data_IF_914293873582
#
_entry.id   IF_914293873582
#
_cell.length_a   1.000
_cell.length_b   1.000
_cell.length_c   1.000
_cell.angle_alpha   90.00
_cell.angle_beta   90.00
_cell.angle_gamma   90.00
#
_symmetry.space_group_name_H-M   'P 1'
#
loop_
_entity.id
_entity.type
_entity.pdbx_description
1 polymer ?
#
# COMPACT_ATOMS: atom_id res chain seq x y z
N UNK A 1 -8.92 8.61 -19.11
CA UNK A 1 -9.44 8.10 -18.87
C UNK A 1 -8.64 6.39 -18.22
N UNK A 2 -7.13 6.33 -18.73
CA UNK A 2 -6.36 5.47 -18.23
C UNK A 2 -5.57 5.86 -16.50
N UNK A 3 -6.08 7.10 -16.65
CA UNK A 3 -4.89 7.91 -15.37
C UNK A 3 -6.01 7.78 -14.39
N UNK A 4 -7.17 7.52 -14.34
CA UNK A 4 -8.09 7.29 -13.48
C UNK A 4 -8.12 5.68 -12.71
N UNK A 5 -8.46 5.19 -13.55
CA UNK A 5 -8.42 3.29 -13.59
C UNK A 5 -6.98 2.93 -12.58
N UNK A 6 -5.65 3.36 -13.20
CA UNK A 6 -4.72 3.18 -11.61
C UNK A 6 -4.21 3.81 -10.59
N UNK A 7 -5.13 4.94 -10.21
CA UNK A 7 -5.52 5.25 -8.64
C UNK A 7 -6.34 4.18 -8.21
N UNK A 8 -7.69 4.00 -8.25
CA UNK A 8 -8.15 3.83 -7.90
C UNK A 8 -7.85 1.88 -7.04
N UNK A 9 -7.30 1.39 -8.22
CA UNK A 9 -6.43 0.02 -8.15
C UNK A 9 -4.90 0.20 -6.76
N UNK A 10 -4.51 1.82 -6.52
CA UNK A 10 -3.70 1.49 -5.56
C UNK A 10 -4.43 2.08 -4.32
N UNK A 11 -5.23 2.72 -4.23
CA UNK A 11 -6.31 2.90 -3.22
C UNK A 11 -6.96 1.64 -2.53
N UNK A 12 -7.38 0.60 -3.18
CA UNK A 12 -8.32 -0.70 -2.93
C UNK A 12 -7.57 -1.17 -2.67
N UNK A 13 -6.20 -1.77 -3.20
CA UNK A 13 -4.64 -2.55 -2.18
C UNK A 13 -4.13 -1.85 -0.97
N UNK A 14 -4.68 -0.63 -0.72
CA UNK A 14 -4.77 -0.05 1.14
C UNK A 14 -5.65 -0.66 1.27
N UNK A 15 -6.91 0.03 1.01
CA UNK A 15 -8.08 -0.73 1.51
C UNK A 15 -8.31 -2.45 2.18
N UNK A 16 -7.81 -3.17 1.30
CA UNK A 16 -8.06 -4.77 2.07
C UNK A 16 -6.69 -4.68 2.73
N UNK A 17 -6.18 -3.80 3.18
CA UNK A 17 -4.73 -3.96 4.25
C UNK A 17 -5.51 -3.49 5.53
N UNK A 18 -6.54 -2.49 5.35
CA UNK A 18 -7.18 -1.59 6.24
C UNK A 18 -8.34 -2.37 6.99
N UNK A 19 -8.85 -3.70 7.00
CA UNK A 19 -9.68 -4.64 7.41
C UNK A 19 -9.06 -5.74 8.23
N UNK A 20 -7.96 -5.93 8.53
CA UNK A 20 -7.15 -6.53 9.85
C UNK A 20 -6.86 -5.38 10.93
N UNK A 21 -6.85 -5.44 11.75
CA UNK A 21 -6.52 -5.17 13.32
C UNK A 21 -7.80 -4.04 13.67
N UNK A 22 -8.25 -4.41 14.40
CA UNK A 22 -8.53 -4.24 16.48
C UNK A 22 -8.72 -5.71 16.77
N UNK A 23 -7.47 -6.49 16.87
CA UNK A 23 -6.99 -7.20 18.17
C UNK A 23 -5.71 -7.19 18.58
N UNK A 24 -5.50 -6.75 19.71
CA UNK A 24 -4.50 -6.89 20.34
C UNK A 24 -4.00 -8.27 20.87
N UNK A 25 -3.51 -9.05 19.53
CA UNK A 25 -3.34 -10.64 20.62
C UNK A 25 -1.44 -10.57 20.42
N UNK A 26 -0.95 -10.80 21.40
CA UNK A 26 0.72 -11.30 21.88
C UNK A 26 0.50 -12.27 20.50
N UNK A 27 1.77 -11.83 19.52
CA UNK A 27 2.18 -13.03 18.74
C UNK A 27 3.01 -13.23 18.52
N UNK A 28 3.39 -14.47 18.59
CA UNK A 28 5.16 -15.30 18.77
C UNK A 28 5.59 -15.46 16.95
N UNK A 29 7.03 -14.54 17.21
CA UNK A 29 7.83 -14.00 15.98
C UNK A 29 8.83 -15.22 15.69
N UNK A 30 8.82 -16.22 14.72
CA UNK A 30 9.91 -17.08 14.78
C UNK A 30 11.26 -16.25 14.03
N UNK A 31 12.24 -16.26 14.53
CA UNK A 31 13.81 -16.15 13.91
C UNK A 31 14.65 -17.50 13.53
N UNK A 32 14.66 -18.02 12.78
CA UNK A 32 15.82 -19.44 12.14
C UNK A 32 17.17 -19.24 12.82
N UNK A 33 17.48 -20.16 13.05
CA UNK A 33 18.84 -19.75 13.92
C UNK A 33 19.81 -21.12 12.88
N UNK A 34 20.27 -20.38 12.25
CA UNK A 34 21.61 -21.23 11.07
C UNK A 34 20.91 -22.11 10.11
N UNK A 35 21.19 -23.40 9.72
CA UNK A 35 20.60 -24.48 8.78
C UNK A 35 21.43 -24.33 7.02
N UNK A 36 21.65 -25.35 6.88
CA UNK A 36 22.28 -25.70 5.60
C UNK A 36 24.11 -25.62 5.51
N UNK A 37 24.08 -25.09 6.99
CA UNK A 37 25.61 -24.67 7.48
C UNK A 37 26.20 -23.51 7.39
N UNK A 38 25.17 -22.20 7.08
CA UNK A 38 24.94 -20.63 7.10
C UNK A 38 25.21 -20.23 8.26
N UNK A 39 25.64 -19.18 8.27
CA UNK A 39 25.88 -18.26 9.79
C UNK A 39 25.03 -17.02 9.86
N UNK A 40 23.88 -17.35 9.67
CA UNK A 40 22.98 -16.16 9.87
C UNK A 40 21.37 -16.50 10.74
N UNK A 41 21.14 -15.42 11.47
CA UNK A 41 19.55 -15.76 11.51
C UNK A 41 18.76 -14.86 10.47
N UNK A 42 17.45 -15.17 9.84
CA UNK A 42 16.89 -15.38 9.26
C UNK A 42 15.13 -15.07 9.78
N UNK A 43 14.50 -14.21 9.98
CA UNK A 43 15.32 -12.91 9.62
C UNK A 43 16.27 -12.51 10.37
N UNK A 44 17.27 -11.47 9.63
CA UNK A 44 18.56 -10.84 10.14
C UNK A 44 17.60 -9.84 11.70
N UNK A 45 16.62 -9.16 11.05
CA UNK A 45 16.09 -7.70 11.86
C UNK A 45 14.68 -8.06 12.15
N UNK A 46 14.15 -7.92 12.84
CA UNK A 46 12.73 -8.40 13.26
C UNK A 46 12.16 -6.60 13.81
N UNK A 47 10.89 -7.16 13.85
CA UNK A 47 9.95 -5.68 14.46
C UNK A 47 8.82 -6.87 15.84
N UNK A 48 8.73 -5.96 16.89
CA UNK A 48 8.08 -6.22 17.48
C UNK A 48 7.10 -5.55 18.50
N UNK A 49 6.10 -5.64 19.41
CA UNK A 49 5.53 -5.33 19.99
C UNK A 49 5.17 -5.78 21.11
N UNK A 50 5.24 -4.77 22.58
CA UNK A 50 4.66 -5.26 23.97
C UNK A 50 3.75 -6.53 23.85
N UNK A 51 4.64 -7.45 24.35
CA UNK A 51 3.54 -8.59 24.61
C UNK A 51 3.93 -9.63 23.64
N UNK A 52 5.00 -9.64 22.62
CA UNK A 52 5.25 -10.51 21.65
C UNK A 52 6.02 -11.23 22.40
N UNK A 53 5.76 -11.90 21.79
CA UNK A 53 7.64 -13.08 21.87
C UNK A 53 8.44 -13.87 21.03
N UNK A 54 9.73 -13.09 20.54
CA UNK A 54 10.62 -13.69 19.58
C UNK A 54 11.06 -14.81 19.92
N UNK A 55 10.69 -15.77 19.17
CA UNK A 55 11.44 -17.44 19.39
C UNK A 55 12.90 -17.92 18.16
N UNK A 56 13.52 -18.30 18.69
CA UNK A 56 14.78 -18.65 18.04
C UNK A 56 14.70 -20.06 17.75
N UNK A 57 14.41 -20.39 17.01
CA UNK A 57 14.15 -22.14 16.09
C UNK A 57 15.88 -22.39 15.79
N UNK A 58 16.73 -23.64 16.29
CA UNK A 58 17.62 -23.57 15.96
C UNK A 58 17.71 -24.78 14.67
N UNK A 59 17.94 -24.67 13.35
CA UNK A 59 17.98 -25.57 12.08
C UNK A 59 19.26 -26.59 11.91
N UNK A 60 20.63 -25.98 12.57
CA UNK A 60 21.54 -27.25 12.22
C UNK A 60 22.89 -26.16 12.62
N UNK A 61 24.02 -26.64 13.10
CA UNK A 61 25.41 -25.45 13.21
C UNK A 61 25.46 -25.31 15.00
N UNK A 62 26.79 -24.86 15.31
CA UNK A 62 26.87 -24.24 16.64
C UNK A 62 26.03 -23.40 16.72
N UNK A 63 25.39 -22.96 17.41
CA UNK A 63 24.77 -21.42 17.23
C UNK A 63 23.99 -20.93 18.72
N UNK A 64 24.10 -19.84 19.47
CA UNK A 64 23.27 -19.25 20.21
C UNK A 64 23.13 -17.90 19.93
N UNK A 65 22.15 -17.07 20.98
CA UNK A 65 21.49 -15.92 21.04
C UNK A 65 21.76 -15.17 22.18
N UNK A 66 23.05 -14.33 22.14
CA UNK A 66 22.92 -13.64 23.13
C UNK A 66 22.76 -11.45 22.70
N UNK A 67 22.77 -11.26 23.66
CA UNK A 67 22.23 -9.83 23.71
C UNK A 67 23.38 -9.23 23.36
N UNK A 68 23.59 -7.83 22.88
CA UNK A 68 24.66 -7.19 22.12
C UNK A 68 24.74 -5.90 22.64
N UNK A 69 25.64 -5.08 22.78
CA UNK A 69 25.72 -3.39 23.48
C UNK A 69 25.29 -3.00 21.96
N UNK A 70 25.40 -3.08 20.72
CA UNK A 70 24.91 -2.14 19.30
C UNK A 70 24.91 -2.97 18.27
N UNK A 71 24.30 -2.12 17.29
CA UNK A 71 24.29 -2.65 15.63
C UNK A 71 25.82 -3.50 15.39
N UNK A 72 25.27 -4.80 14.99
CA UNK A 72 26.51 -5.11 14.44
C UNK A 72 28.10 -5.86 15.23
N UNK A 73 27.87 -4.68 16.28
CA UNK A 73 28.50 -5.42 17.64
C UNK A 73 28.70 -6.89 18.33
N UNK A 74 30.00 -7.17 18.14
CA UNK A 74 30.44 -8.49 18.86
C UNK A 74 30.85 -8.46 19.99
N UNK A 75 30.28 -7.53 20.95
CA UNK A 75 30.63 -7.71 22.42
C UNK A 75 29.45 -7.50 23.02
N UNK A 76 29.27 -8.40 24.61
CA UNK A 76 28.25 -8.92 24.78
C UNK A 76 27.66 -7.48 25.26
N UNK A 77 26.06 -7.47 25.97
CA UNK A 77 25.77 -6.53 26.45
C UNK A 77 26.39 -6.64 28.25
N UNK A 78 26.58 -5.42 28.64
CA UNK A 78 26.84 -5.61 29.98
C UNK A 78 25.43 -4.84 31.05
N UNK A 79 24.31 -4.62 30.07
CA UNK A 79 23.44 -3.90 31.03
C UNK A 79 22.93 -5.39 32.19
N UNK A 80 21.70 -4.79 33.16
CA UNK A 80 21.49 -5.23 34.09
C UNK A 80 19.94 -6.35 33.33
N UNK A 81 19.90 -7.31 33.77
CA UNK A 81 18.88 -8.10 32.78
C UNK A 81 18.59 -8.37 31.60
N UNK A 82 20.38 -9.28 30.57
CA UNK A 82 20.43 -9.62 29.43
C UNK A 82 20.09 -10.83 28.87
N UNK A 83 19.57 -10.87 28.19
CA UNK A 83 18.82 -12.01 27.56
C UNK A 83 20.01 -12.86 26.71
N UNK A 84 20.34 -14.47 27.15
CA UNK A 84 21.50 -15.42 26.67
C UNK A 84 20.47 -17.04 26.59
N UNK A 85 20.83 -17.26 25.38
CA UNK A 85 20.47 -18.57 25.24
C UNK A 85 21.92 -19.25 25.60
N UNK A 86 21.57 -20.92 26.15
CA UNK A 86 22.74 -21.74 26.07
C UNK A 86 22.92 -22.32 24.20
N UNK A 87 23.88 -22.80 23.71
CA UNK A 87 24.63 -23.17 22.30
C UNK A 87 23.52 -24.50 22.19
N UNK A 88 22.68 -24.14 20.65
CA UNK A 88 21.63 -25.18 20.39
C UNK A 88 20.45 -25.53 21.36
N UNK A 89 19.68 -24.86 22.12
CA UNK A 89 18.99 -25.25 22.88
C UNK A 89 17.92 -26.11 22.52
N UNK A 90 17.08 -27.32 22.71
CA UNK A 90 16.35 -28.03 22.28
C UNK A 90 14.85 -27.97 21.99
N UNK A 91 14.69 -26.81 22.60
CA UNK A 91 13.52 -26.56 22.58
C UNK A 91 13.10 -24.88 22.01
N UNK A 92 14.27 -24.54 21.43
CA UNK A 92 14.64 -23.12 20.96
C UNK A 92 14.70 -22.44 21.89
N UNK A 93 14.65 -21.06 21.84
CA UNK A 93 14.54 -19.73 22.74
C UNK A 93 13.75 -18.65 22.89
N UNK A 94 13.38 -18.08 23.89
CA UNK A 94 12.39 -17.69 23.95
C UNK A 94 12.98 -16.18 24.46
N UNK A 95 11.91 -14.90 24.15
CA UNK A 95 11.95 -13.69 24.54
C UNK A 95 11.11 -13.17 24.58
N UNK A 96 10.02 -12.68 25.86
CA UNK A 96 8.87 -11.97 26.06
C UNK A 96 9.20 -10.67 26.11
N UNK A 97 8.44 -9.68 25.23
CA UNK A 97 8.88 -8.56 24.92
C UNK A 97 8.22 -7.45 26.43
N UNK A 98 8.97 -7.24 27.33
CA UNK A 98 7.95 -6.58 28.58
C UNK A 98 7.57 -4.98 28.26
N UNK A 99 8.63 -4.39 27.80
CA UNK A 99 8.87 -3.13 28.18
C UNK A 99 9.57 -2.28 26.85
N UNK A 100 9.47 -0.95 26.60
CA UNK A 100 9.29 0.04 25.87
C UNK A 100 10.97 0.42 25.25
N UNK A 101 11.84 -0.83 25.64
CA UNK A 101 13.14 -0.66 25.04
C UNK A 101 13.31 -0.36 23.44
N UNK A 102 13.51 0.59 23.01
CA UNK A 102 12.81 0.52 21.56
C UNK A 102 13.79 -0.04 20.40
N UNK A 103 15.17 -0.33 20.95
CA UNK A 103 16.12 -1.36 20.31
C UNK A 103 16.34 -2.36 20.97
N UNK A 104 16.56 -3.22 20.41
CA UNK A 104 17.51 -5.16 20.63
C UNK A 104 18.88 -5.18 20.25
N UNK A 105 19.52 -5.56 20.44
CA UNK A 105 20.77 -5.90 19.56
C UNK A 105 21.22 -7.49 20.15
N UNK A 106 21.34 -8.57 18.82
CA UNK A 106 21.71 -9.24 19.65
C UNK A 106 22.83 -10.35 18.08
N UNK A 107 23.58 -11.34 19.19
CA UNK A 107 24.52 -11.74 18.43
C UNK A 107 24.65 -13.44 18.92
N UNK A 108 25.62 -13.92 17.67
CA UNK A 108 26.11 -15.22 17.88
C UNK A 108 27.45 -15.35 18.44
N UNK A 109 27.54 -16.04 19.39
CA UNK A 109 28.88 -15.42 20.22
C UNK A 109 29.76 -17.11 20.20
N UNK A 110 29.29 -17.75 19.18
CA UNK A 110 30.09 -19.07 18.71
C UNK A 110 31.47 -18.76 17.72
N UNK A 111 32.22 -19.06 18.42
CA UNK A 111 33.69 -18.91 17.36
C UNK A 111 33.65 -17.58 16.14
N UNK A 112 33.06 -17.29 15.49
CA UNK A 112 33.89 -15.99 14.73
C UNK A 112 32.34 -15.42 13.89
N UNK A 113 31.48 -16.68 14.80
CA UNK A 113 30.02 -16.57 13.75
C UNK A 113 29.49 -15.31 13.32
N UNK A 114 29.63 -14.08 14.96
CA UNK A 114 29.44 -12.89 15.09
C UNK A 114 30.21 -11.60 13.74
N UNK A 115 31.35 -12.06 14.11
CA UNK A 115 32.42 -11.32 12.84
C UNK A 115 32.47 -11.45 11.43
N UNK A 116 31.31 -12.71 11.13
CA UNK A 116 30.90 -12.99 9.77
C UNK A 116 29.81 -12.69 9.53
N UNK A 117 29.11 -11.63 10.27
CA UNK A 117 27.93 -11.57 10.12
C UNK A 117 26.74 -12.01 11.14
N UNK A 118 26.88 -12.61 11.84
CA UNK A 118 25.76 -12.84 12.43
C UNK A 118 25.22 -12.68 13.83
N UNK A 119 24.44 -11.73 13.07
CA UNK A 119 23.62 -10.75 14.38
C UNK A 119 22.49 -10.07 14.26
N UNK A 120 21.58 -9.44 14.89
CA UNK A 120 20.53 -8.73 14.34
C UNK A 120 19.95 -8.45 15.44
N UNK A 121 18.98 -7.44 14.92
CA UNK A 121 18.17 -6.48 15.29
C UNK A 121 16.33 -7.11 15.73
N UNK A 122 16.03 -6.18 17.17
CA UNK A 122 14.78 -6.00 17.47
C UNK A 122 14.72 -5.11 17.55
N UNK A 123 13.64 -4.57 16.55
CA UNK A 123 12.74 -3.00 17.09
C UNK A 123 11.48 -3.19 17.77
N UNK A 124 11.39 -2.60 18.68
CA UNK A 124 10.29 -2.70 19.64
C UNK A 124 9.48 -1.37 19.68
N UNK A 125 8.50 -1.34 19.44
CA UNK A 125 7.67 -0.46 19.09
C UNK A 125 6.55 -0.41 17.19
N UNK A 126 7.11 -1.29 16.34
CA UNK A 126 6.85 -1.42 15.57
C UNK A 126 7.34 -1.32 13.79
N UNK A 127 8.26 -0.24 14.07
CA UNK A 127 8.86 0.49 13.22
C UNK A 127 10.21 0.11 13.02
N UNK A 128 11.15 -0.58 12.33
CA UNK A 128 12.52 -0.83 12.04
C UNK A 128 12.86 0.91 11.85
N UNK A 129 13.55 1.07 12.29
CA UNK A 129 14.86 3.18 12.56
C UNK A 129 15.16 2.59 11.02
N UNK A 130 14.57 3.75 10.07
CA UNK A 130 15.29 4.34 8.68
C UNK A 130 16.48 4.50 9.56
N UNK A 131 17.34 3.88 8.04
CA UNK A 131 18.92 3.78 8.83
C UNK A 131 19.29 4.98 9.03
N UNK A 132 20.07 5.29 10.04
CA UNK A 132 20.48 6.34 10.86
C UNK A 132 22.06 6.26 10.01
N UNK A 133 22.47 7.10 9.02
CA UNK A 133 23.53 7.60 8.32
C UNK A 133 24.33 8.21 9.48
N UNK A 134 25.70 8.07 10.02
CA UNK A 134 26.69 8.60 10.49
C UNK A 134 27.46 7.98 11.17
N UNK A 135 28.56 7.22 10.61
CA UNK A 135 29.84 7.18 11.72
C UNK A 135 30.84 6.60 11.01
N UNK A 136 31.99 7.34 10.20
CA UNK A 136 32.91 7.03 8.99
C UNK A 136 33.38 5.88 9.20
N UNK A 137 33.90 5.41 8.00
CA UNK A 137 34.50 4.40 7.36
C UNK A 137 34.68 3.74 6.15
N UNK A 138 35.65 3.54 5.28
CA UNK A 138 36.09 4.72 4.06
C UNK A 138 35.53 4.30 2.82
N UNK A 139 35.91 5.65 2.58
CA UNK A 139 35.50 6.02 0.91
C UNK A 139 35.88 4.82 -0.23
N UNK A 140 35.27 4.33 -0.55
CA UNK A 140 34.90 3.74 -1.50
C UNK A 140 33.63 4.11 -2.74
N UNK A 141 33.82 5.33 -3.47
CA UNK A 141 32.49 5.67 -4.57
C UNK A 141 32.09 4.54 -5.07
N UNK A 142 30.77 4.84 -5.45
CA UNK A 142 30.09 3.92 -6.32
C UNK A 142 30.03 5.14 -7.76
N UNK A 143 31.38 4.55 -8.41
CA UNK A 143 31.27 5.31 -10.06
C UNK A 143 30.55 5.70 -10.71
N UNK A 144 30.73 7.39 -10.61
CA UNK A 144 29.17 8.04 -10.76
C UNK A 144 29.29 7.98 -12.41
N UNK A 145 28.90 6.92 -13.07
CA UNK A 145 28.44 7.00 -14.84
C UNK A 145 27.13 7.87 -15.42
N UNK A 146 26.19 7.33 -14.18
CA UNK A 146 25.02 7.48 -14.29
C UNK A 146 24.26 9.25 -14.58
N UNK A 147 25.20 10.13 -13.35
CA UNK A 147 24.81 11.86 -13.52
C UNK A 147 25.43 12.18 -14.18
N UNK A 148 26.96 11.69 -15.70
CA UNK A 148 27.11 12.60 -16.75
C UNK A 148 26.23 12.63 -17.65
N UNK A 149 25.08 11.89 -17.81
CA UNK A 149 24.01 11.76 -19.01
C UNK A 149 23.20 12.81 -18.88
N UNK A 150 22.41 12.93 -17.85
CA UNK A 150 21.34 13.60 -18.00
C UNK A 150 22.29 15.43 -18.31
N UNK A 151 23.23 15.71 -18.46
CA UNK A 151 23.44 17.29 -18.65
C UNK A 151 24.37 16.99 -19.74
N UNK A 152 24.27 15.92 -21.17
CA UNK A 152 25.18 16.39 -22.25
C UNK A 152 23.93 17.49 -23.19
N UNK A 153 25.51 17.94 -23.91
CA UNK A 153 25.02 18.69 -24.99
C UNK A 153 24.42 18.03 -26.34
N UNK A 154 24.45 16.80 -25.99
CA UNK A 154 24.08 15.54 -27.18
C UNK A 154 22.69 14.93 -27.33
N UNK A 155 21.48 15.92 -26.07
CA UNK A 155 20.76 15.50 -25.86
C UNK A 155 19.48 15.69 -27.23
N UNK A 156 19.10 14.80 -27.84
CA UNK A 156 17.47 14.82 -28.85
C UNK A 156 15.99 14.87 -28.61
N UNK A 157 15.52 14.61 -27.10
CA UNK A 157 14.35 15.31 -26.75
C UNK A 157 14.56 16.11 -25.80
N UNK A 158 13.59 17.36 -26.28
CA UNK A 158 12.84 18.21 -25.43
C UNK A 158 11.86 17.59 -24.58
N UNK A 159 11.39 17.56 -23.45
CA UNK A 159 10.42 17.83 -22.52
C UNK A 159 9.59 18.70 -21.52
N UNK A 160 8.35 19.20 -22.31
CA UNK A 160 8.25 20.38 -21.77
C UNK A 160 7.02 19.65 -19.99
N UNK A 161 7.57 19.96 -18.99
CA UNK A 161 6.68 19.55 -18.00
C UNK A 161 5.84 20.87 -17.06
N UNK A 162 4.86 20.96 -16.59
CA UNK A 162 3.91 21.78 -16.01
C UNK A 162 2.98 22.63 -17.02
N UNK A 163 2.21 23.62 -16.40
CA UNK A 163 1.94 24.44 -16.83
C UNK A 163 1.76 26.05 -16.06
N UNK A 164 2.03 26.97 -17.02
CA UNK A 164 2.03 28.54 -16.65
C UNK A 164 3.39 28.97 -16.07
N UNK A 165 3.71 29.66 -15.21
CA UNK A 165 4.82 29.71 -14.11
C UNK A 165 5.67 28.68 -13.52
N UNK A 166 4.91 27.27 -13.73
CA UNK A 166 5.36 26.10 -13.39
C UNK A 166 6.36 25.45 -14.46
N UNK A 167 5.95 25.68 -15.73
CA UNK A 167 6.55 25.06 -16.51
C UNK A 167 8.01 25.23 -16.98
N UNK A 168 8.41 23.94 -16.85
CA UNK A 168 9.89 23.83 -17.04
C UNK A 168 10.30 22.79 -18.28
N UNK A 169 11.56 22.84 -18.76
CA UNK A 169 11.95 22.12 -19.95
C UNK A 169 13.11 21.27 -19.18
N UNK A 170 12.98 19.73 -19.71
CA UNK A 170 14.01 18.97 -19.45
C UNK A 170 14.73 18.65 -20.69
N UNK A 171 15.84 18.00 -20.85
CA UNK A 171 16.55 17.61 -21.93
C UNK A 171 16.79 15.78 -21.51
N UNK A 172 16.81 15.34 -22.92
CA UNK A 172 17.09 13.71 -22.38
C UNK A 172 17.56 12.92 -23.58
N UNK A 173 17.47 11.65 -23.85
CA UNK A 173 17.72 11.02 -24.70
C UNK A 173 16.91 9.87 -25.35
N UNK A 174 16.58 9.96 -26.29
CA UNK A 174 15.64 9.24 -26.51
C UNK A 174 15.96 7.42 -26.69
N UNK A 175 17.52 7.07 -26.99
CA UNK A 175 17.52 5.98 -26.81
C UNK A 175 17.39 5.60 -25.12
N UNK A 176 17.74 6.23 -24.35
CA UNK A 176 17.63 5.89 -23.05
C UNK A 176 16.31 5.71 -22.58
N UNK A 177 15.75 6.85 -22.64
CA UNK A 177 14.26 6.59 -22.55
C UNK A 177 12.92 5.54 -23.36
N UNK A 178 13.15 5.05 -24.79
CA UNK A 178 13.00 4.04 -25.27
C UNK A 178 13.37 2.94 -24.83
N UNK A 179 15.08 2.19 -24.07
CA UNK A 179 15.12 1.37 -23.52
C UNK A 179 14.21 0.99 -22.24
N UNK A 180 14.44 2.14 -21.56
CA UNK A 180 13.42 1.95 -19.94
C UNK A 180 12.28 1.92 -19.58
N UNK A 181 12.00 2.39 -20.87
CA UNK A 181 10.02 2.77 -20.67
C UNK A 181 9.29 2.47 -22.10
N UNK A 182 8.70 1.18 -22.00
CA UNK A 182 7.68 1.07 -23.11
C UNK A 182 6.23 2.30 -23.72
N UNK A 183 6.37 3.18 -22.89
CA UNK A 183 5.38 4.36 -22.77
C UNK A 183 6.20 4.96 -24.13
N UNK A 184 7.49 5.27 -23.68
CA UNK A 184 8.46 6.02 -24.41
C UNK A 184 8.91 5.78 -25.47
N UNK A 185 9.25 4.43 -25.55
CA UNK A 185 9.42 3.57 -27.33
C UNK A 185 7.95 3.63 -28.07
N UNK A 186 6.33 3.87 -27.77
CA UNK A 186 5.57 3.69 -28.15
C UNK A 186 5.63 5.31 -28.62
N UNK A 187 5.40 6.46 -27.45
CA UNK A 187 5.14 7.64 -27.88
C UNK A 187 5.98 8.43 -28.41
N UNK A 188 7.47 8.07 -28.29
CA UNK A 188 8.66 8.65 -29.29
C UNK A 188 8.50 8.36 -30.74
N UNK A 189 8.08 6.96 -30.99
CA UNK A 189 7.29 6.73 -32.64
C UNK A 189 7.25 7.89 -33.46
N UNK A 190 6.00 8.21 -33.04
CA UNK A 190 4.74 9.00 -33.62
C UNK A 190 4.74 10.43 -33.24
N UNK A 191 6.28 10.55 -32.70
CA UNK A 191 5.91 12.28 -31.85
C UNK A 191 7.03 13.13 -33.27
N UNK A 192 6.04 14.35 -33.27
CA UNK A 192 6.86 15.20 -34.01
C UNK A 192 8.06 15.44 -33.43
N UNK A 193 8.77 15.92 -34.82
CA UNK A 193 10.51 16.93 -34.46
C UNK A 193 10.44 17.89 -35.11
N UNK A 194 11.01 18.73 -34.28
CA UNK A 194 11.15 20.00 -34.69
C UNK A 194 12.91 20.30 -34.64
N UNK A 195 13.84 21.53 -35.89
CA UNK A 195 15.24 21.36 -35.88
C UNK A 195 16.17 19.89 -35.24
N UNK A 196 15.35 18.34 -35.60
CA UNK A 196 15.90 17.46 -35.25
C UNK A 196 15.66 16.84 -33.91
N UNK A 197 15.01 17.27 -33.10
CA UNK A 197 14.78 17.35 -31.72
C UNK A 197 13.19 16.76 -31.22
N UNK A 198 13.29 15.57 -31.08
CA UNK A 198 11.44 15.22 -30.63
C UNK A 198 11.42 15.84 -29.50
N UNK A 199 9.74 16.31 -29.65
CA UNK A 199 9.15 17.85 -28.69
C UNK A 199 8.03 16.69 -27.90
N UNK A 200 8.05 16.31 -26.95
CA UNK A 200 6.99 15.74 -25.56
C UNK A 200 6.28 16.93 -24.96
N UNK A 201 5.32 16.82 -24.27
CA UNK A 201 4.67 17.50 -23.73
C UNK A 201 3.97 16.87 -22.70
N UNK A 202 4.16 17.36 -21.29
CA UNK A 202 3.22 16.85 -19.78
C UNK A 202 3.06 17.73 -19.14
N UNK A 203 1.94 18.35 -19.37
CA UNK A 203 1.37 19.31 -18.39
C UNK A 203 0.53 19.24 -17.23
N UNK A 204 0.20 17.98 -17.17
CA UNK A 204 -0.60 17.43 -15.60
C UNK A 204 0.75 16.67 -14.52
N UNK A 205 2.00 17.19 -15.02
CA UNK A 205 3.08 16.55 -14.13
C UNK A 205 4.05 17.81 -13.31
N UNK A 206 4.38 17.21 -11.74
CA UNK A 206 5.10 18.90 -11.71
C UNK A 206 6.27 18.64 -12.05
N UNK A 207 7.31 19.71 -12.58
CA UNK A 207 8.70 19.32 -12.53
C UNK A 207 9.10 18.60 -11.66
N UNK A 208 9.01 18.82 -10.44
CA UNK A 208 9.93 18.22 -9.31
C UNK A 208 9.45 16.60 -9.36
N UNK A 209 8.01 15.99 -9.44
CA UNK A 209 8.43 14.46 -9.70
C UNK A 209 8.55 13.95 -11.03
N UNK A 210 8.39 15.02 -12.26
CA UNK A 210 9.21 14.52 -13.48
C UNK A 210 10.78 14.59 -13.06
N UNK A 211 11.62 15.35 -12.53
CA UNK A 211 13.11 15.55 -12.13
C UNK A 211 13.54 13.86 -11.40
N UNK A 212 12.45 13.47 -10.99
CA UNK A 212 12.58 12.02 -9.73
C UNK A 212 12.73 11.14 -10.70
N UNK A 213 11.74 11.26 -11.81
CA UNK A 213 11.10 9.74 -12.91
C UNK A 213 12.57 10.34 -13.88
N UNK A 214 12.72 11.28 -14.37
CA UNK A 214 13.88 11.09 -15.56
C UNK A 214 15.13 10.77 -14.59
N UNK A 215 15.61 10.73 -13.45
CA UNK A 215 16.74 10.37 -12.85
C UNK A 215 16.60 8.78 -12.87
N UNK A 216 15.25 8.49 -12.02
CA UNK A 216 15.28 6.95 -11.93
C UNK A 216 15.75 6.22 -13.35
N UNK A 217 15.11 6.83 -14.46
CA UNK A 217 15.30 6.41 -16.11
C UNK A 217 16.48 6.16 -16.45
N UNK A 218 17.49 7.18 -15.80
CA UNK A 218 19.19 7.31 -15.79
C UNK A 218 19.55 6.53 -15.17
N UNK A 219 19.89 5.86 -13.70
CA UNK A 219 20.42 5.37 -13.35
C UNK A 219 19.48 4.04 -12.65
N UNK A 220 18.72 3.77 -12.92
CA UNK A 220 18.24 2.50 -12.31
C UNK A 220 17.74 2.94 -10.92
N UNK A 221 17.70 4.22 -9.82
CA UNK A 221 17.99 4.31 -8.77
C UNK A 221 17.29 5.76 -8.52
N UNK A 222 16.46 6.25 -7.09
CA UNK A 222 15.65 6.89 -6.54
C UNK A 222 15.69 7.31 -5.57
N UNK A 223 15.77 8.69 -5.06
CA UNK A 223 15.77 9.22 -3.72
C UNK A 223 14.43 9.78 -3.30
N UNK A 224 13.40 9.26 -2.16
CA UNK A 224 12.22 9.94 -1.90
C UNK A 224 11.69 10.05 -0.64
N UNK A 225 13.59 10.29 0.33
CA UNK A 225 13.63 10.60 1.39
C UNK A 225 12.42 12.22 1.86
N UNK A 226 12.41 13.23 0.83
CA UNK A 226 12.16 14.04 0.70
C UNK A 226 10.47 14.41 0.26
N UNK A 227 9.57 13.00 0.01
CA UNK A 227 8.58 13.39 -0.48
C UNK A 227 7.77 13.06 0.37
N UNK A 228 6.79 14.03 0.38
CA UNK A 228 5.29 13.68 1.57
C UNK A 228 4.19 12.71 0.65
N UNK A 229 3.20 12.14 1.23
CA UNK A 229 2.17 11.08 0.75
C UNK A 229 1.79 11.58 0.02
N UNK A 230 1.25 12.92 -0.75
CA UNK A 230 0.99 13.00 -1.82
C UNK A 230 1.38 13.59 -3.22
N UNK A 231 3.18 13.83 -3.05
CA UNK A 231 3.89 13.82 -3.71
C UNK A 231 4.08 12.61 -4.33
N UNK A 232 4.83 11.44 -3.34
CA UNK A 232 4.83 9.95 -3.55
C UNK A 232 3.61 9.32 -4.45
N UNK A 233 2.21 9.78 -3.95
CA UNK A 233 1.30 9.74 -5.06
C UNK A 233 1.21 9.68 -6.85
N UNK A 234 1.99 11.56 -6.78
CA UNK A 234 2.14 11.79 -8.09
C UNK A 234 3.33 11.14 -8.93
N UNK A 235 4.39 10.67 -7.70
CA UNK A 235 5.35 10.11 -8.26
C UNK A 235 5.02 8.51 -8.84
N UNK A 236 4.10 7.80 -8.36
CA UNK A 236 3.61 6.61 -8.01
C UNK A 236 2.62 6.70 -9.62
N UNK A 237 1.79 7.29 -9.56
CA UNK A 237 1.06 8.14 -10.84
C UNK A 237 2.14 8.23 -12.12
N UNK A 238 3.05 8.52 -11.97
CA UNK A 238 3.38 8.79 -13.27
C UNK A 238 4.17 7.92 -13.43
N UNK A 239 5.08 7.11 -12.84
CA UNK A 239 5.48 6.21 -13.13
C UNK A 239 4.65 4.95 -13.91
N UNK A 240 3.81 4.50 -13.30
CA UNK A 240 2.66 3.60 -13.99
C UNK A 240 2.10 3.98 -15.44
N UNK A 241 1.93 5.60 -14.92
CA UNK A 241 1.57 6.17 -16.76
C UNK A 241 3.36 6.19 -17.97
N UNK A 242 3.96 6.33 -17.25
CA UNK A 242 5.58 5.30 -18.29
C UNK A 242 5.85 3.99 -18.02
N UNK A 243 4.75 3.50 -17.23
CA UNK A 243 4.81 2.23 -17.82
C UNK A 243 6.61 1.52 -16.45
N UNK A 244 6.53 1.84 -16.39
CA UNK A 244 8.04 1.86 -14.97
C UNK A 244 7.64 0.69 -13.79
N UNK A 245 7.29 -0.42 -14.20
CA UNK A 245 7.00 -1.48 -13.68
C UNK A 245 7.32 -1.92 -12.29
N UNK A 246 9.13 -1.58 -12.25
CA UNK A 246 10.06 -2.17 -11.04
C UNK A 246 9.80 -0.49 -9.77
N UNK A 247 9.75 0.37 -10.60
CA UNK A 247 9.78 1.32 -9.82
C UNK A 247 8.14 1.78 -9.04
N UNK A 248 7.03 1.40 -9.90
CA UNK A 248 5.80 1.18 -9.00
C UNK A 248 5.72 -0.11 -7.94
N UNK A 249 6.32 -1.08 -8.21
CA UNK A 249 6.36 -2.18 -7.16
C UNK A 249 7.25 -1.80 -6.42
N UNK A 250 8.28 -0.54 -6.54
CA UNK A 250 8.75 -0.06 -5.17
C UNK A 250 8.23 0.71 -4.56
N UNK A 251 7.27 1.53 -4.81
CA UNK A 251 6.67 2.44 -4.05
C UNK A 251 5.48 2.06 -3.31
N UNK A 252 4.75 1.07 -4.24
CA UNK A 252 3.48 0.39 -3.56
C UNK A 252 4.33 -0.15 -1.94
N UNK A 253 5.43 -0.96 -2.19
CA UNK A 253 5.44 -1.80 -1.19
C UNK A 253 6.03 -0.29 0.21
N UNK A 254 6.75 0.99 -0.47
CA UNK A 254 6.77 2.02 0.30
C UNK A 254 5.67 2.13 1.28
N UNK A 255 4.50 2.04 0.47
CA UNK A 255 3.17 2.87 0.90
C UNK A 255 2.32 1.80 1.36
N UNK A 256 2.90 0.39 1.27
CA UNK A 256 1.98 -0.59 1.91
C UNK A 256 2.85 -0.43 3.09
N UNK A 257 4.38 -0.48 3.41
CA UNK A 257 4.76 -0.57 4.66
C UNK A 257 4.25 0.57 5.65
N UNK A 258 3.91 2.26 5.15
CA UNK A 258 3.71 2.84 5.80
C UNK A 258 1.84 2.59 6.42
N UNK A 259 1.83 2.01 8.21
CA UNK A 259 1.20 1.67 8.97
C UNK A 259 0.55 2.44 9.05
N UNK A 260 0.32 3.61 8.98
CA UNK A 260 -1.19 5.00 9.52
C UNK A 260 -0.79 5.81 8.75
N UNK A 261 -0.09 6.25 7.44
CA UNK A 261 -0.10 7.44 6.34
C UNK A 261 -1.15 7.53 5.03
N UNK A 262 -0.51 6.11 4.86
CA UNK A 262 -1.45 5.84 3.72
C UNK A 262 -3.03 5.31 3.90
N UNK A 263 -3.44 4.60 5.34
CA UNK A 263 -4.64 4.34 4.68
C UNK A 263 -5.61 5.50 5.45
N UNK A 264 -4.71 6.30 6.18
CA UNK A 264 -5.58 7.59 6.66
C UNK A 264 -5.83 8.50 5.14
N UNK A 265 -4.49 8.35 4.26
CA UNK A 265 -4.80 9.68 3.15
C UNK A 265 -5.87 8.95 2.22
N UNK A 266 -5.73 7.54 1.86
CA UNK A 266 -7.13 6.97 1.12
C UNK A 266 -8.83 7.44 2.09
N UNK A 267 -8.66 7.18 3.12
CA UNK A 267 -9.71 7.09 3.81
C UNK A 267 -10.60 8.73 3.44
N UNK A 268 -8.93 9.67 4.10
CA UNK A 268 -9.66 11.00 3.87
C UNK A 268 -9.97 11.14 2.06
N UNK A 269 -9.46 11.27 1.33
CA UNK A 269 -9.21 10.92 -0.04
C UNK A 269 -11.43 10.59 -0.40
N UNK A 270 -11.68 9.60 -0.24
CA UNK A 270 -13.06 8.79 -0.35
C UNK A 270 -13.71 9.23 0.54
N UNK A 271 -13.14 9.97 1.75
CA UNK A 271 -14.52 10.79 2.47
C UNK A 271 -14.55 12.26 1.48
N UNK A 272 -13.70 12.80 0.82
CA UNK A 272 -13.76 14.03 0.31
C UNK A 272 -14.08 14.14 -1.24
N UNK A 273 -14.24 12.90 -1.37
CA UNK A 273 -14.56 12.60 -3.20
C UNK A 273 -15.03 11.20 -3.71
N UNK A 274 -16.13 10.59 -2.80
CA UNK A 274 -16.39 9.25 -3.34
C UNK A 274 -16.66 8.53 -4.47
N UNK A 275 -17.36 9.75 -5.60
CA UNK A 275 -17.55 9.28 -6.95
C UNK A 275 -16.04 8.53 -7.64
N UNK A 276 -15.41 8.77 -7.04
CA UNK A 276 -14.40 8.14 -7.99
C UNK A 276 -13.68 6.88 -7.76
N UNK A 277 -14.06 6.14 -6.69
CA UNK A 277 -14.31 4.86 -6.69
C UNK A 277 -15.27 4.48 -7.79
N UNK A 278 -16.30 4.62 -8.35
CA UNK A 278 -17.59 4.40 -9.23
C UNK A 278 -17.26 4.89 -10.50
N UNK A 279 -16.25 5.71 -10.51
CA UNK A 279 -15.59 6.33 -11.60
C UNK A 279 -14.62 5.66 -12.24
N UNK A 280 -13.65 4.55 -11.49
CA UNK A 280 -12.81 3.88 -11.74
C UNK A 280 -13.56 2.75 -12.93
N UNK A 281 -14.40 2.46 -13.12
CA UNK A 281 -15.05 1.53 -13.92
C UNK A 281 -14.55 0.18 -13.91
N UNK A 282 -13.51 -0.10 -13.06
CA UNK A 282 -12.81 -1.63 -12.72
C UNK A 282 -13.71 -2.06 -11.43
N UNK A 283 -14.97 -3.23 -12.05
CA UNK A 283 -15.29 -4.06 -10.87
C UNK A 283 -14.50 -4.89 -10.14
N UNK A 284 -12.93 -5.40 -10.21
CA UNK A 284 -12.79 -6.03 -9.60
C UNK A 284 -12.29 -5.18 -8.52
N UNK A 285 -12.27 -3.88 -8.09
CA UNK A 285 -12.03 -3.13 -7.20
C UNK A 285 -13.04 -2.67 -6.01
N UNK A 286 -14.11 -3.47 -6.41
CA UNK A 286 -15.54 -3.78 -5.71
C UNK A 286 -15.71 -4.97 -5.16
N UNK A 287 -14.55 -5.62 -4.70
CA UNK A 287 -15.04 -6.77 -3.82
C UNK A 287 -15.78 -6.41 -2.43
N UNK A 288 -16.29 -7.56 -2.12
CA UNK A 288 -17.60 -8.01 -0.70
C UNK A 288 -16.84 -7.11 0.08
N UNK A 289 -15.83 -6.77 0.15
CA UNK A 289 -15.22 -6.58 2.03
C UNK A 289 -15.28 -4.83 1.54
N UNK A 290 -14.81 -4.25 0.48
CA UNK A 290 -14.99 -2.72 0.07
C UNK A 290 -16.60 -2.47 -0.11
N UNK A 291 -17.60 -3.63 -0.73
CA UNK A 291 -18.88 -3.27 -0.65
C UNK A 291 -19.42 -2.67 0.91
N UNK A 292 -18.87 -3.73 1.90
CA UNK A 292 -19.58 -3.84 3.25
C UNK A 292 -19.07 -2.54 3.94
N UNK A 293 -17.87 -2.28 3.57
CA UNK A 293 -17.06 -0.44 4.07
C UNK A 293 -18.06 0.41 3.34
N UNK A 294 -18.42 0.14 1.95
CA UNK A 294 -19.04 1.38 1.61
C UNK A 294 -20.66 1.74 1.96
N UNK A 295 -20.93 0.66 2.80
CA UNK A 295 -22.37 0.11 3.42
C UNK A 295 -22.44 0.41 4.79
N UNK A 296 -21.16 0.22 5.47
CA UNK A 296 -21.23 0.41 6.99
C UNK A 296 -20.45 1.96 7.49
N UNK A 297 -19.77 2.51 6.68
CA UNK A 297 -19.42 3.66 6.75
C UNK A 297 -20.18 4.94 6.53
N UNK A 298 -20.97 4.55 6.20
CA UNK A 298 -21.98 5.85 5.40
C UNK A 298 -21.36 6.72 4.50
N UNK A 299 -21.00 6.39 3.31
CA UNK A 299 -19.11 7.12 2.35
C UNK A 299 -20.13 8.27 1.50
N UNK A 300 -21.17 7.64 1.49
CA UNK A 300 -21.79 8.77 0.72
C UNK A 300 -23.29 9.47 1.24
N UNK A 301 -22.42 11.23 1.58
CA UNK A 301 -23.87 11.97 2.05
C UNK A 301 -24.22 12.55 0.93
N UNK A 302 -26.21 12.93 1.48
CA UNK A 302 -26.91 13.14 0.61
C UNK A 302 -26.87 14.02 -0.71
N UNK A 303 -26.09 15.13 -0.14
CA UNK A 303 -25.66 16.06 -1.40
C UNK A 303 -25.38 15.66 -1.97
N UNK A 304 -24.29 14.48 -1.98
CA UNK A 304 -23.31 14.16 -3.43
C UNK A 304 -24.10 13.15 -4.29
N UNK A 305 -25.01 12.65 -3.77
CA UNK A 305 -26.38 11.54 -4.22
C UNK A 305 -26.79 12.83 -5.67
N UNK A 306 -27.25 13.39 -5.10
CA UNK A 306 -27.99 14.64 -6.23
C UNK A 306 -27.20 15.30 -7.58
N UNK A 307 -25.73 14.81 -7.24
CA UNK A 307 -25.00 14.91 -8.45
C UNK A 307 -24.54 13.65 -8.96
N UNK A 308 -25.03 12.66 -9.14
CA UNK A 308 -25.00 11.45 -10.09
C UNK A 308 -25.27 11.12 -10.89
N UNK A 309 -24.70 10.90 -11.96
CA UNK A 309 -25.11 10.02 -13.16
C UNK A 309 -26.13 9.18 -12.98
N UNK A 310 -26.50 8.85 -14.10
CA UNK A 310 -26.94 7.31 -14.37
C UNK A 310 -26.25 6.20 -14.51
N UNK A 311 -25.32 6.38 -15.07
CA UNK A 311 -23.84 5.43 -14.82
C UNK A 311 -23.14 5.38 -13.71
N UNK A 312 -23.12 6.20 -12.79
CA UNK A 312 -22.53 6.04 -10.99
C UNK A 312 -23.77 4.98 -10.56
N UNK A 313 -24.96 5.11 -10.60
CA UNK A 313 -26.31 4.29 -10.10
C UNK A 313 -26.12 3.15 -10.70
N UNK A 314 -25.71 2.93 -12.10
CA UNK A 314 -25.64 1.47 -12.66
C UNK A 314 -24.77 0.77 -12.40
N UNK A 315 -23.29 1.42 -12.15
CA UNK A 315 -22.51 0.56 -11.49
C UNK A 315 -22.58 0.63 -10.11
N UNK A 316 -23.25 1.35 -9.27
CA UNK A 316 -23.70 0.64 -7.66
C UNK A 316 -24.59 -0.17 -7.74
N UNK A 317 -25.60 -0.54 -9.20
CA UNK A 317 -26.34 -1.45 -9.07
C UNK A 317 -25.74 -3.03 -9.39
N UNK A 318 -24.63 -2.60 -10.25
CA UNK A 318 -24.32 -3.95 -10.46
C UNK A 318 -23.29 -4.28 -9.48
N UNK A 319 -22.30 -3.70 -8.97
CA UNK A 319 -22.07 -4.19 -7.64
C UNK A 319 -22.54 -4.75 -6.31
N UNK A 320 -24.06 -4.25 -6.09
CA UNK A 320 -24.53 -4.54 -5.32
C UNK A 320 -25.50 -5.90 -5.51
N UNK A 321 -25.86 -6.21 -6.76
CA UNK A 321 -26.38 -7.48 -7.23
C UNK A 321 -25.77 -8.59 -6.37
N UNK A 322 -24.99 -9.37 -5.64
CA UNK A 322 -24.53 -10.41 -5.26
C UNK A 322 -24.59 -10.55 -3.79
N UNK A 323 -24.92 -9.28 -3.14
CA UNK A 323 -25.10 -8.80 -1.79
C UNK A 323 -26.46 -8.15 -1.38
N UNK A 324 -26.89 -7.83 -2.43
CA UNK A 324 -28.16 -7.12 -1.95
C UNK A 324 -29.33 -8.42 -1.49
N UNK A 325 -29.32 -9.98 -1.67
CA UNK A 325 -30.33 -10.44 -0.87
C UNK A 325 -29.78 -11.07 0.27
N UNK A 326 -28.72 -10.32 0.52
CA UNK A 326 -27.73 -10.81 2.00
C UNK A 326 -28.27 -9.96 2.90
N UNK A 327 -28.50 -8.31 2.51
CA UNK A 327 -28.85 -7.28 3.43
C UNK A 327 -30.39 -7.42 3.63
N UNK A 328 -30.53 -7.52 5.34
CA UNK A 328 -31.82 -7.47 6.31
C UNK A 328 -32.31 -6.52 6.30
N UNK A 329 -32.75 -5.53 5.24
CA UNK A 329 -33.92 -4.57 5.30
C UNK A 329 -34.78 -4.36 6.89
N UNK A 330 -35.62 -5.90 6.94
CA UNK A 330 -36.40 -5.94 8.05
C UNK A 330 -35.77 -5.37 9.49
N UNK A 331 -34.34 -4.94 9.27
CA UNK A 331 -33.81 -4.66 10.99
C UNK A 331 -33.11 -3.12 11.09
N UNK A 332 -33.39 -2.55 9.42
CA UNK A 332 -33.15 -1.25 9.70
C UNK A 332 -34.35 -0.52 10.34
N UNK A 333 -34.44 0.14 10.85
CA UNK A 333 -34.95 1.49 11.46
C UNK A 333 -35.66 2.34 10.54
N UNK A 334 -36.90 2.82 10.43
CA UNK A 334 -37.07 3.52 9.45
C UNK A 334 -35.93 4.62 9.54
N UNK A 335 -35.56 5.36 10.21
CA UNK A 335 -34.88 6.41 10.16
C UNK A 335 -33.34 6.54 9.07
N UNK A 336 -33.24 5.15 9.91
CA UNK A 336 -31.77 4.26 8.83
C UNK A 336 -32.09 3.96 7.48
N UNK A 337 -33.07 3.60 7.09
CA UNK A 337 -33.76 3.86 5.66
C UNK A 337 -33.91 4.77 5.17
N UNK A 338 -34.91 5.88 5.84
CA UNK A 338 -34.68 6.82 5.01
C UNK A 338 -34.03 7.60 4.86
N UNK A 339 -32.36 7.57 5.67
CA UNK A 339 -31.68 8.40 5.41
C UNK A 339 -30.30 7.73 4.86
N UNK A 340 -30.47 6.46 4.71
CA UNK A 340 -28.94 5.78 4.23
C UNK A 340 -29.72 4.93 2.69
N UNK A 341 -30.80 4.32 2.90
CA UNK A 341 -31.24 3.65 1.72
C UNK A 341 -32.46 4.29 0.71
N UNK A 342 -32.90 5.09 1.27
CA UNK A 342 -34.00 6.12 -0.13
C UNK A 342 -33.13 6.70 -0.85
N UNK A 343 -32.38 7.54 -0.69
CA UNK A 343 -31.33 8.07 -1.58
C UNK A 343 -30.79 7.24 -3.07
N UNK A 344 -30.98 5.94 -2.59
CA UNK A 344 -30.34 5.17 -3.38
C UNK A 344 -31.54 4.39 -4.64
N UNK A 345 -33.02 4.81 -4.07
CA UNK A 345 -33.80 4.37 -4.58
C UNK A 345 -33.19 3.60 -6.49
N UNK A 346 -32.53 4.33 -7.03
CA UNK A 346 -32.62 4.19 -8.68
C UNK A 346 -32.03 2.83 -8.52
N UNK A 347 -30.96 2.22 -7.35
CA UNK A 347 -30.40 1.38 -7.54
C UNK A 347 -30.87 -0.37 -7.48
N UNK A 348 -32.46 -0.04 -6.83
CA UNK A 348 -33.59 -0.66 -6.76
C UNK A 348 -34.18 -1.50 -7.87
N UNK A 349 -34.35 -2.51 -8.00
CA UNK A 349 -35.94 -2.68 -9.37
C UNK A 349 -37.13 -2.51 -8.34
N UNK A 350 -38.02 -1.36 -9.03
CA UNK A 350 -39.33 -0.83 -8.60
C UNK A 350 -39.74 -1.49 -7.32
N UNK A 351 -40.55 -3.02 -8.14
CA UNK A 351 -41.16 -3.86 -7.30
C UNK A 351 -40.32 -4.77 -5.77
N UNK A 352 -39.01 -4.39 -5.82
CA UNK A 352 -38.10 -5.05 -4.52
C UNK A 352 -38.17 -3.91 -3.58
N UNK A 353 -38.07 -2.62 -4.22
CA UNK A 353 -38.46 -1.19 -3.47
C UNK A 353 -39.38 -0.75 -3.07
N UNK A 354 -40.20 -1.49 -3.51
CA UNK A 354 -42.03 -1.25 -3.23
C UNK A 354 -42.30 -1.86 -1.74
N UNK A 355 -41.49 -2.74 -1.90
CA UNK A 355 -41.43 -4.08 -0.94
C UNK A 355 -41.15 -3.80 0.43
N UNK A 356 -39.90 -3.35 0.08
CA UNK A 356 -38.76 -2.65 1.20
C UNK A 356 -39.50 -1.67 1.89
N UNK A 357 -39.88 -0.40 1.30
CA UNK A 357 -40.57 1.04 1.73
C UNK A 357 -42.37 0.58 2.28
N UNK A 358 -42.80 -1.06 1.89
CA UNK A 358 -43.52 -1.51 2.87
C UNK A 358 -43.32 -1.83 4.11
N UNK A 359 -42.34 -2.74 4.46
CA UNK A 359 -41.93 -2.86 5.41
C UNK A 359 -41.76 -1.74 6.57
N UNK A 360 -41.20 -1.00 5.93
CA UNK A 360 -40.49 0.42 6.99
C UNK A 360 -41.80 1.49 7.28
N UNK A 361 -42.86 1.61 6.41
CA UNK A 361 -43.94 1.96 6.76
C UNK A 361 -44.88 1.14 7.74
N UNK A 362 -44.99 0.27 7.69
CA UNK A 362 -45.85 -0.79 8.48
C UNK A 362 -45.07 -1.28 9.54
N UNK A 363 -43.71 -0.87 10.16
CA UNK A 363 -42.98 -1.38 11.16
C UNK A 363 -41.83 -0.68 11.50
N UNK A 364 -42.04 0.51 11.86
CA UNK A 364 -41.02 1.49 11.85
C UNK A 364 -40.05 1.42 13.06
N UNK A 365 -39.94 0.40 13.92
CA UNK A 365 -38.84 0.30 15.03
C UNK A 365 -38.40 -0.93 14.42
N UNK A 366 -37.00 -1.33 14.56
CA UNK A 366 -36.24 -2.36 14.15
C UNK A 366 -36.70 -3.88 14.99
N UNK A 367 -36.90 -4.39 14.05
CA UNK A 367 -37.15 -6.27 14.36
C UNK A 367 -36.07 -6.62 15.70
N UNK A 368 -36.54 -7.20 17.09
CA UNK A 368 -35.92 -8.69 16.95
C UNK A 368 -35.41 -9.63 16.27
N UNK A 369 -34.12 -10.17 16.63
CA UNK A 369 -33.50 -11.56 15.75
C UNK A 369 -34.90 -12.45 15.86
N UNK A 370 -35.55 -12.50 16.85
CA UNK A 370 -36.30 -14.11 17.27
C UNK A 370 -37.30 -14.11 16.12
N UNK A 371 -37.59 -13.25 15.02
CA UNK A 371 -38.87 -14.05 14.20
C UNK A 371 -38.03 -13.74 12.47
N UNK A 372 -37.50 -14.90 12.67
CA UNK A 372 -36.47 -14.82 11.14
C UNK A 372 -37.41 -15.85 10.09
N UNK A 373 -38.16 -15.32 9.56
CA UNK A 373 -39.02 -15.84 8.22
C UNK A 373 -38.06 -15.73 7.48
N UNK A 374 -37.28 -16.69 6.38
CA UNK A 374 -36.17 -16.25 5.34
C UNK A 374 -37.35 -15.89 3.99
N UNK A 375 -37.53 -14.46 3.76
CA UNK A 375 -38.45 -14.09 2.83
C UNK A 375 -37.67 -14.73 1.71
N UNK A 376 -37.98 -15.49 0.87
CA UNK A 376 -37.73 -16.07 -0.34
C UNK A 376 -37.77 -15.39 -1.40
N UNK A 377 -36.86 -14.25 -2.11
CA UNK A 377 -36.69 -13.48 -3.37
C UNK A 377 -37.20 -14.29 -4.66
N UNK A 378 -38.18 -13.98 -4.87
CA UNK A 378 -38.50 -14.04 -6.68
C UNK A 378 -37.53 -13.27 -7.44
N UNK A 379 -36.54 -14.73 -7.83
CA UNK A 379 -35.35 -14.33 -8.80
C UNK A 379 -35.93 -14.41 -10.20
N UNK A 380 -36.96 -13.37 -10.66
CA UNK A 380 -37.23 -13.53 -12.13
C UNK A 380 -37.03 -12.37 -12.85
N UNK A 381 -36.01 -12.32 -13.21
CA UNK A 381 -35.76 -10.27 -13.82
C UNK A 381 -34.49 -10.72 -14.62
N UNK A 382 -33.45 -10.73 -14.25
CA UNK A 382 -31.56 -10.86 -14.98
C UNK A 382 -31.73 -11.41 -15.75
N UNK A 383 -32.36 -11.50 -17.30
CA UNK A 383 -31.28 -12.44 -17.46
C UNK A 383 -30.18 -11.83 -18.45
N UNK A 384 -29.53 -13.00 -17.77
CA UNK A 384 -28.12 -12.72 -18.53
C UNK A 384 -28.21 -12.62 -19.78
N UNK A 385 -27.84 -11.23 -20.03
CA UNK A 385 -27.20 -11.15 -21.61
C UNK A 385 -26.07 -11.60 -22.02
N UNK A 386 -25.97 -12.40 -22.67
CA UNK A 386 -24.73 -13.39 -22.78
C UNK A 386 -23.61 -13.03 -24.16
#
# INVERSE_FOLDING_TARGET
MAHQINIVKLITLGIAFSLIVTYVYAETKIVKVGGNGLLKFVPQNITAVKGDVIRWEFEGGMHNVVQSDGLGSCELSQMENTFKSTTNPVNGFELQITDTKATLYYLCSVGTHCMNGMWGVIYVGGTEPTPIVDAATPTSAPSSSAVRFVDSDEYNVIIKVGQGESLKTFNAHSVILKAQSPYFLSSLKNCEKRDDKFLFEKPNVSPKVFDVILKYIYSGSISLVNFNSGELMDVLVTANEFILNELVSHIENILLASTNEWPKYCDKTIQEKPSTLLESGDSALLDESVLKMLLEKKIFKFKEIETWTQENFMRLKETLIPCISSIRFSLCTSDEFFDHVKPFKKVFDDDFYGFILKIQIQFPKARSIQNNRKYKYPFNGLKRVK
#
